data_IF_898081846038
#
_entry.id   IF_898081846038
#
_cell.length_a   1.000
_cell.length_b   1.000
_cell.length_c   1.000
_cell.angle_alpha   90.00
_cell.angle_beta   90.00
_cell.angle_gamma   90.00
#
_symmetry.space_group_name_H-M   'P 1'
#
loop_
_entity.id
_entity.type
_entity.pdbx_description
1 polymer ?
#
# COMPACT_ATOMS: atom_id res chain seq x y z
N UNK A 1 26.75 24.11 -8.34
CA UNK A 1 27.45 25.02 -8.48
C UNK A 1 26.84 26.18 -7.59
N UNK A 2 27.85 27.09 -6.88
CA UNK A 2 27.32 28.17 -6.50
C UNK A 2 26.97 28.10 -4.78
N UNK A 3 26.70 26.87 -3.61
CA UNK A 3 27.22 27.35 -2.42
C UNK A 3 27.45 26.67 -1.24
N UNK A 4 28.60 25.91 -1.82
CA UNK A 4 29.37 24.60 -0.87
C UNK A 4 31.14 25.05 -0.86
N UNK A 5 32.08 25.72 -1.73
CA UNK A 5 32.59 26.72 -1.57
C UNK A 5 33.88 27.75 -1.75
N UNK A 6 32.58 28.56 -1.10
CA UNK A 6 33.29 30.10 -1.28
C UNK A 6 32.70 30.68 0.22
N UNK A 7 32.12 30.69 1.02
CA UNK A 7 31.69 31.08 2.43
C UNK A 7 32.03 30.38 4.13
N UNK A 8 32.67 29.71 4.05
CA UNK A 8 33.23 28.72 5.05
C UNK A 8 34.85 29.27 5.81
N UNK A 9 35.82 30.06 5.37
CA UNK A 9 37.02 30.02 5.57
C UNK A 9 37.41 32.24 6.11
N UNK A 10 36.39 32.43 6.39
CA UNK A 10 36.22 33.84 6.35
C UNK A 10 35.86 34.59 7.78
N UNK A 11 35.05 33.89 8.22
CA UNK A 11 34.85 34.18 9.83
C UNK A 11 35.90 33.70 11.21
N UNK A 12 37.19 33.39 10.64
CA UNK A 12 38.20 32.77 11.33
C UNK A 12 39.33 33.59 11.76
N UNK A 13 39.65 34.65 11.34
CA UNK A 13 40.79 35.41 11.19
C UNK A 13 40.49 36.92 11.60
N UNK A 14 39.46 37.48 11.98
CA UNK A 14 39.41 38.72 12.84
C UNK A 14 39.16 38.95 14.38
N UNK A 15 39.65 37.84 14.99
CA UNK A 15 39.81 37.94 16.96
C UNK A 15 40.79 37.21 17.67
N UNK A 16 42.00 38.19 16.51
CA UNK A 16 43.23 37.71 17.00
C UNK A 16 43.81 39.01 17.20
N UNK A 17 43.57 40.19 17.20
CA UNK A 17 44.16 41.86 16.98
C UNK A 17 43.73 42.87 18.03
N UNK A 18 42.71 42.37 18.79
CA UNK A 18 42.38 43.65 19.77
C UNK A 18 42.83 43.58 21.24
N UNK A 19 43.75 42.31 21.50
CA UNK A 19 44.47 42.04 22.64
C UNK A 19 45.97 42.69 23.04
N UNK A 20 46.30 43.27 21.92
CA UNK A 20 47.69 44.25 22.19
C UNK A 20 47.52 45.69 21.77
N UNK A 21 46.92 46.66 22.70
CA UNK A 21 47.12 48.03 23.15
C UNK A 21 46.30 48.47 23.58
N UNK A 22 46.52 48.53 25.25
CA UNK A 22 46.49 50.19 25.72
C UNK A 22 46.37 49.78 27.45
N UNK A 23 48.24 49.66 27.57
CA UNK A 23 48.63 49.95 28.94
C UNK A 23 48.76 51.74 28.91
N UNK A 24 48.92 52.15 30.39
CA UNK A 24 48.55 53.57 30.65
C UNK A 24 47.65 54.50 31.02
N UNK A 25 47.18 54.96 32.14
CA UNK A 25 48.12 55.04 32.96
C UNK A 25 47.26 55.47 34.58
N UNK A 26 47.78 55.32 35.55
CA UNK A 26 46.96 55.72 36.66
C UNK A 26 47.53 55.63 38.19
N UNK A 27 47.95 56.90 38.65
CA UNK A 27 48.75 57.70 40.03
C UNK A 27 47.96 57.24 41.60
N UNK A 28 48.37 56.63 42.58
CA UNK A 28 47.83 55.68 43.48
C UNK A 28 46.97 56.91 44.45
N UNK A 29 45.97 56.01 44.72
CA UNK A 29 45.21 56.93 46.00
C UNK A 29 45.14 55.44 46.76
N UNK A 30 45.87 55.85 48.49
CA UNK A 30 46.30 54.86 49.46
C UNK A 30 44.77 54.67 50.20
N UNK A 31 44.47 52.87 49.86
CA UNK A 31 43.15 52.60 50.23
C UNK A 31 43.85 50.72 51.03
N UNK A 32 44.30 50.75 52.29
CA UNK A 32 44.77 49.69 52.82
C UNK A 32 44.35 49.51 53.99
N UNK A 33 43.07 50.17 54.21
CA UNK A 33 42.34 49.61 55.51
C UNK A 33 40.99 49.20 55.08
N UNK A 34 40.67 48.55 53.56
CA UNK A 34 39.50 48.01 54.13
C UNK A 34 39.61 46.71 53.23
N UNK A 35 40.94 45.81 52.99
CA UNK A 35 41.10 44.74 52.40
C UNK A 35 40.59 43.52 52.92
N UNK A 36 40.31 43.02 53.92
CA UNK A 36 40.25 41.92 55.15
C UNK A 36 38.60 41.58 55.12
N UNK A 37 38.03 42.65 54.87
CA UNK A 37 36.29 42.39 54.76
C UNK A 37 35.81 42.22 53.62
N UNK A 38 36.14 42.23 52.29
CA UNK A 38 35.62 42.50 50.78
C UNK A 38 36.89 41.12 50.56
N UNK A 39 37.95 40.31 51.33
CA UNK A 39 38.38 39.29 50.77
C UNK A 39 37.28 37.94 50.92
N UNK A 40 36.74 38.26 52.73
CA UNK A 40 35.66 37.04 52.88
C UNK A 40 34.38 37.16 52.30
N UNK A 41 33.92 38.14 52.03
CA UNK A 41 32.75 38.44 50.90
C UNK A 41 32.77 37.99 49.37
N UNK A 42 33.93 38.14 49.20
CA UNK A 42 34.82 38.02 47.44
C UNK A 42 34.90 36.27 47.22
N UNK A 43 35.42 35.83 48.21
CA UNK A 43 35.70 34.15 48.18
C UNK A 43 34.44 33.41 48.87
N UNK A 44 33.50 33.76 49.55
CA UNK A 44 32.19 32.96 49.67
C UNK A 44 31.48 33.47 48.72
N UNK A 45 31.41 34.42 47.57
CA UNK A 45 30.62 34.66 46.49
C UNK A 45 31.44 33.93 45.06
N UNK A 46 32.67 33.84 45.03
CA UNK A 46 33.49 32.85 44.36
C UNK A 46 32.79 31.54 44.46
N UNK A 47 33.36 31.00 45.95
CA UNK A 47 32.52 29.30 46.12
C UNK A 47 31.19 29.42 45.91
N UNK A 48 30.04 30.45 46.07
CA UNK A 48 28.57 29.74 45.63
C UNK A 48 28.81 30.57 43.74
N UNK A 49 29.54 31.05 43.73
CA UNK A 49 29.72 30.98 41.50
C UNK A 49 30.35 29.88 41.17
N UNK A 50 31.05 29.08 41.95
CA UNK A 50 31.74 27.94 41.52
C UNK A 50 30.82 26.63 41.97
N UNK A 51 29.96 26.41 42.89
CA UNK A 51 29.33 25.21 42.76
C UNK A 51 27.93 25.29 42.24
N UNK A 52 27.76 26.67 41.74
CA UNK A 52 26.34 27.15 40.78
C UNK A 52 26.71 26.84 39.28
N UNK A 53 28.23 26.68 38.88
CA UNK A 53 28.45 26.44 38.16
C UNK A 53 28.70 25.26 37.83
N UNK A 54 29.22 24.64 38.81
CA UNK A 54 29.45 23.23 38.88
C UNK A 54 27.93 22.29 38.52
N UNK A 55 26.83 23.13 39.25
CA UNK A 55 25.36 22.52 39.43
C UNK A 55 24.87 22.56 37.81
N UNK A 56 25.22 23.88 37.32
CA UNK A 56 23.97 23.80 35.86
C UNK A 56 24.98 23.22 34.69
N UNK A 57 26.64 22.68 35.01
CA UNK A 57 26.66 22.03 34.43
C UNK A 57 26.72 20.70 34.43
N UNK A 58 26.55 19.93 35.68
CA UNK A 58 25.95 18.73 35.72
C UNK A 58 24.47 18.58 35.38
N UNK A 59 23.62 19.65 35.60
CA UNK A 59 22.10 19.35 34.99
C UNK A 59 22.08 19.74 33.48
N UNK A 60 23.09 20.39 32.69
CA UNK A 60 23.42 19.97 31.09
C UNK A 60 24.20 19.15 31.14
N UNK A 61 24.72 17.54 31.60
CA UNK A 61 25.63 16.81 31.33
C UNK A 61 24.15 15.68 31.64
N UNK A 62 23.50 15.83 32.17
CA UNK A 62 22.18 15.25 32.96
C UNK A 62 20.83 15.34 31.74
N UNK A 63 20.69 16.66 31.18
CA UNK A 63 20.10 16.67 30.00
C UNK A 63 20.68 16.43 28.90
N UNK A 64 21.72 16.51 28.78
CA UNK A 64 22.38 15.59 27.39
C UNK A 64 22.17 14.37 27.29
N UNK A 65 22.06 14.46 28.36
CA UNK A 65 22.62 12.48 28.05
C UNK A 65 20.99 11.79 28.46
N UNK A 66 20.07 12.90 29.11
CA UNK A 66 18.66 12.44 28.71
C UNK A 66 17.82 12.32 27.48
N UNK A 67 18.41 13.31 26.71
CA UNK A 67 18.45 13.55 25.06
C UNK A 67 18.73 12.59 24.20
N UNK A 68 20.21 12.02 24.60
CA UNK A 68 21.24 11.11 24.09
C UNK A 68 20.12 10.13 24.09
N UNK A 69 19.64 9.78 25.18
CA UNK A 69 19.44 7.94 25.46
C UNK A 69 17.57 8.14 25.07
N UNK A 70 16.38 8.90 24.53
CA UNK A 70 15.43 9.07 24.54
C UNK A 70 15.63 9.08 22.62
N UNK A 71 16.63 8.07 22.40
CA UNK A 71 16.15 7.37 21.10
C UNK A 71 14.91 6.86 21.00
N UNK A 72 13.95 6.93 20.68
CA UNK A 72 12.54 6.58 20.68
C UNK A 72 12.89 5.16 19.24
N UNK A 73 12.78 3.84 19.82
CA UNK A 73 12.90 2.75 18.79
C UNK A 73 11.39 2.69 18.25
N UNK A 74 10.84 3.31 17.58
CA UNK A 74 9.98 4.01 16.34
C UNK A 74 10.17 2.38 16.25
N UNK A 75 8.93 1.66 16.47
CA UNK A 75 8.63 0.24 16.40
C UNK A 75 7.93 -0.07 14.58
N UNK A 76 9.37 -0.21 14.30
CA UNK A 76 9.46 -0.34 12.83
C UNK A 76 8.34 -1.93 12.24
N UNK A 77 6.93 -1.80 11.82
CA UNK A 77 6.61 -2.60 11.53
C UNK A 77 7.25 -3.64 10.28
N UNK A 78 6.81 -4.86 10.51
CA UNK A 78 7.27 -5.62 9.06
C UNK A 78 6.27 -5.96 8.43
N UNK A 79 6.66 -4.60 7.03
CA UNK A 79 5.44 -4.65 5.79
C UNK A 79 6.15 -6.15 5.19
N UNK A 80 6.65 -6.40 5.10
CA UNK A 80 7.13 -8.16 4.46
C UNK A 80 6.30 -9.02 4.89
N UNK A 81 6.19 -9.44 6.55
CA UNK A 81 5.33 -10.36 6.97
C UNK A 81 3.54 -9.93 6.94
N UNK A 82 3.17 -8.14 6.91
CA UNK A 82 1.82 -7.74 6.64
C UNK A 82 1.65 -8.01 5.33
N UNK A 83 2.47 -8.29 4.22
CA UNK A 83 2.51 -8.50 2.60
C UNK A 83 1.74 -9.91 2.07
N UNK A 84 2.37 -10.74 2.93
CA UNK A 84 2.45 -12.17 2.84
C UNK A 84 1.11 -12.54 3.76
N UNK A 85 0.64 -12.09 4.60
CA UNK A 85 -0.33 -12.04 5.25
C UNK A 85 -1.64 -11.82 4.14
N UNK A 86 -1.20 -10.55 3.93
CA UNK A 86 -2.40 -9.55 2.94
C UNK A 86 -2.68 -10.92 1.75
N UNK A 87 -1.75 -11.47 1.44
CA UNK A 87 -1.79 -12.97 0.41
C UNK A 87 -2.45 -13.84 0.82
N UNK A 88 -1.90 -14.43 1.75
CA UNK A 88 -2.98 -15.35 2.10
C UNK A 88 -4.04 -15.20 2.69
N UNK A 89 -4.84 -14.02 2.93
CA UNK A 89 -5.99 -13.73 3.04
C UNK A 89 -6.69 -14.23 1.58
N UNK A 90 -6.24 -13.36 1.05
CA UNK A 90 -6.95 -14.30 -1.28
C UNK A 90 -6.72 -15.28 -1.12
N UNK A 91 -5.54 -16.47 -0.63
CA UNK A 91 -6.20 -17.53 -0.93
C UNK A 91 -7.17 -18.35 0.15
N UNK A 92 -7.08 -17.54 1.26
CA UNK A 92 -8.39 -18.03 2.02
C UNK A 92 -9.56 -17.71 2.28
N UNK A 93 -9.97 -16.50 0.98
CA UNK A 93 -10.97 -16.55 -0.31
C UNK A 93 -11.34 -17.07 -1.20
N UNK A 94 -10.64 -17.83 -1.80
CA UNK A 94 -10.71 -18.85 -3.04
C UNK A 94 -12.12 -19.75 -2.59
N UNK A 95 -12.96 -19.73 -3.87
CA UNK A 95 -14.35 -20.24 -4.38
C UNK A 95 -13.67 -21.32 -5.19
N UNK A 96 -14.33 -22.71 -5.11
CA UNK A 96 -13.87 -23.61 -6.15
C UNK A 96 -13.02 -24.75 -5.88
N UNK A 97 -12.37 -25.42 -6.87
CA UNK A 97 -11.39 -26.46 -6.69
C UNK A 97 -10.06 -26.16 -6.33
N UNK A 98 -9.97 -26.19 -4.89
CA UNK A 98 -8.42 -25.52 -4.24
C UNK A 98 -7.08 -26.10 -4.69
N UNK A 99 -6.39 -25.48 -4.82
CA UNK A 99 -5.13 -26.36 -5.48
C UNK A 99 -3.90 -26.34 -4.18
N UNK A 100 -3.63 -28.32 -4.91
CA UNK A 100 -2.53 -29.00 -3.84
C UNK A 100 -1.99 -28.09 -2.67
N UNK A 101 -1.17 -27.35 -3.54
CA UNK A 101 0.25 -26.60 -3.24
C UNK A 101 -0.61 -25.20 -2.21
N UNK A 102 -1.73 -25.07 -1.85
CA UNK A 102 -2.40 -23.93 -0.86
C UNK A 102 -1.77 -23.77 0.22
N UNK A 103 -1.22 -22.55 1.05
CA UNK A 103 -0.43 -22.53 1.98
C UNK A 103 -1.82 -22.42 2.98
N UNK A 104 -2.98 -22.17 2.70
CA UNK A 104 -3.97 -22.09 3.95
C UNK A 104 -4.60 -23.33 3.69
N UNK A 105 -4.47 -24.43 5.38
CA UNK A 105 -4.91 -25.75 5.12
C UNK A 105 -6.17 -26.00 6.27
N UNK A 106 -7.01 -24.89 6.23
CA UNK A 106 -8.33 -24.82 7.04
C UNK A 106 -9.58 -24.60 6.05
N UNK A 107 -9.40 -24.14 4.50
CA UNK A 107 -10.06 -24.19 3.45
C UNK A 107 -9.73 -25.37 2.99
N UNK A 108 -11.07 -25.94 2.39
CA UNK A 108 -11.64 -27.25 1.25
C UNK A 108 -12.22 -26.91 0.14
N UNK A 109 -12.28 -27.60 -0.96
CA UNK A 109 -13.39 -27.58 -2.03
C UNK A 109 -14.53 -26.89 -1.70
N UNK A 110 -15.26 -25.96 -2.52
CA UNK A 110 -16.35 -25.14 -2.47
C UNK A 110 -16.97 -24.63 -3.73
N UNK A 111 -18.52 -24.72 -3.60
CA UNK A 111 -18.83 -24.54 -4.53
C UNK A 111 -18.63 -24.71 -5.91
N UNK A 112 -18.72 -26.29 -6.07
CA UNK A 112 -18.17 -27.09 -7.31
C UNK A 112 -19.23 -27.40 -8.29
N UNK A 113 -20.65 -26.50 -7.77
CA UNK A 113 -21.76 -26.58 -8.76
C UNK A 113 -22.06 -25.06 -9.39
N UNK A 114 -21.25 -24.18 -9.26
CA UNK A 114 -21.34 -22.83 -9.86
C UNK A 114 -21.35 -22.52 -11.01
N UNK A 115 -22.42 -22.14 -11.77
CA UNK A 115 -23.27 -22.02 -13.34
C UNK A 115 -23.91 -23.81 -13.59
N UNK A 116 -23.78 -24.55 -13.42
CA UNK A 116 -23.81 -26.16 -13.66
C UNK A 116 -25.50 -26.12 -14.13
N UNK A 117 -26.06 -25.60 -13.24
CA UNK A 117 -28.00 -25.53 -13.59
C UNK A 117 -28.08 -24.58 -14.90
N UNK A 118 -27.50 -23.77 -15.05
CA UNK A 118 -27.42 -22.50 -16.36
C UNK A 118 -26.38 -22.94 -17.25
N UNK A 119 -25.99 -23.90 -17.52
CA UNK A 119 -24.85 -24.79 -18.36
C UNK A 119 -23.99 -23.92 -18.66
N UNK A 120 -23.48 -23.44 -17.52
CA UNK A 120 -21.92 -22.78 -18.11
C UNK A 120 -20.63 -23.20 -16.73
N UNK A 121 -19.37 -23.55 -17.07
CA UNK A 121 -18.73 -23.66 -15.86
C UNK A 121 -18.31 -22.09 -15.07
N UNK A 122 -18.83 -21.52 -13.79
CA UNK A 122 -18.31 -20.70 -13.13
C UNK A 122 -17.83 -21.23 -11.75
N UNK A 123 -17.35 -22.09 -11.43
CA UNK A 123 -16.29 -22.52 -10.47
C UNK A 123 -14.93 -22.05 -10.32
N UNK A 124 -14.80 -21.00 -9.12
CA UNK A 124 -13.59 -20.37 -8.66
C UNK A 124 -13.47 -19.41 -8.53
N UNK A 125 -12.86 -18.40 -8.42
CA UNK A 125 -13.38 -16.54 -8.21
C UNK A 125 -12.55 -16.59 -6.56
N UNK A 126 -12.98 -15.79 -6.17
CA UNK A 126 -13.19 -15.26 -4.52
C UNK A 126 -14.61 -14.69 -4.06
N UNK A 127 -14.83 -15.69 -2.71
CA UNK A 127 -15.70 -14.81 -1.88
C UNK A 127 -15.36 -13.45 -1.86
N UNK A 128 -16.43 -12.63 -1.68
CA UNK A 128 -16.49 -10.80 -1.69
C UNK A 128 -15.57 -10.66 -0.37
N UNK A 129 -16.42 -11.15 1.00
CA UNK A 129 -16.09 -10.97 2.04
C UNK A 129 -16.19 -11.89 3.51
N UNK A 130 -17.22 -12.20 4.02
CA UNK A 130 -17.42 -13.10 5.10
C UNK A 130 -18.56 -13.80 4.98
N UNK A 131 -19.40 -13.68 3.57
CA UNK A 131 -20.29 -14.28 3.03
C UNK A 131 -19.26 -15.07 1.59
N UNK A 132 -19.93 -15.80 1.20
CA UNK A 132 -20.24 -16.62 0.36
C UNK A 132 -20.68 -16.59 -1.65
N UNK A 133 -20.72 -14.81 -0.90
CA UNK A 133 -21.37 -14.54 -2.33
C UNK A 133 -20.15 -14.10 -3.13
N UNK A 134 -20.22 -14.25 -4.87
CA UNK A 134 -19.20 -14.27 -5.96
C UNK A 134 -19.75 -12.60 -6.03
N UNK A 135 -19.55 -11.60 -6.02
CA UNK A 135 -20.12 -10.38 -6.59
C UNK A 135 -18.79 -9.91 -7.68
N UNK A 136 -19.25 -9.93 -8.62
CA UNK A 136 -18.05 -9.66 -10.18
C UNK A 136 -17.58 -8.63 -10.06
N UNK A 137 -18.35 -7.47 -9.50
CA UNK A 137 -18.06 -6.21 -9.47
C UNK A 137 -16.73 -5.65 -8.35
N UNK A 138 -16.66 -5.70 -7.14
CA UNK A 138 -15.87 -5.97 -6.15
C UNK A 138 -14.31 -6.44 -6.25
N UNK A 139 -14.99 -8.14 -7.19
CA UNK A 139 -13.88 -8.97 -7.42
C UNK A 139 -12.94 -8.43 -8.50
N UNK A 140 -13.58 -7.70 -9.34
CA UNK A 140 -13.02 -7.06 -10.21
C UNK A 140 -12.04 -5.94 -10.14
N UNK A 141 -12.49 -4.81 -9.25
CA UNK A 141 -11.94 -4.36 -8.87
C UNK A 141 -10.28 -4.57 -7.93
N UNK A 142 -10.81 -5.57 -6.92
CA UNK A 142 -9.60 -6.29 -6.54
C UNK A 142 -8.38 -6.59 -7.44
N UNK A 143 -8.79 -7.62 -8.65
CA UNK A 143 -8.30 -7.61 -9.65
C UNK A 143 -6.81 -6.85 -10.17
N UNK A 144 -7.77 -5.84 -10.62
CA UNK A 144 -7.09 -4.35 -10.95
C UNK A 144 -6.10 -3.71 -10.08
N UNK A 145 -6.59 -3.57 -8.63
CA UNK A 145 -5.61 -3.59 -7.72
C UNK A 145 -4.40 -4.27 -7.43
N UNK A 146 -4.46 -5.71 -7.46
CA UNK A 146 -3.59 -6.32 -7.27
C UNK A 146 -2.51 -6.17 -8.45
N UNK A 147 -3.25 -6.00 -9.57
CA UNK A 147 -1.99 -6.25 -11.01
C UNK A 147 -1.45 -4.66 -10.56
N UNK A 148 -2.15 -3.78 -10.35
CA UNK A 148 -1.45 -2.27 -10.67
C UNK A 148 -0.37 -2.64 -9.47
N UNK A 149 -0.83 -2.75 -8.06
CA UNK A 149 0.67 -3.07 -7.22
C UNK A 149 1.90 -3.68 -7.44
N UNK A 150 1.25 -5.07 -8.29
CA UNK A 150 2.48 -5.74 -8.68
C UNK A 150 3.03 -4.54 -10.40
N UNK A 151 2.73 -4.18 -10.64
CA UNK A 151 3.42 -3.25 -11.96
C UNK A 151 4.41 -2.09 -11.26
N UNK A 152 3.53 -1.95 -10.01
CA UNK A 152 4.14 -0.27 -9.90
C UNK A 152 5.59 -0.93 -8.70
N UNK A 153 5.15 -1.93 -7.60
CA UNK A 153 5.97 -2.69 -6.89
C UNK A 153 6.58 -3.70 -6.83
N UNK A 154 6.69 -4.35 -8.13
CA UNK A 154 6.97 -5.86 -8.33
C UNK A 154 8.57 -6.15 -7.90
N UNK A 155 8.95 -5.49 -8.04
CA UNK A 155 10.88 -5.32 -7.24
C UNK A 155 10.65 -5.71 -6.06
N UNK A 156 10.00 -4.19 -4.99
CA UNK A 156 9.62 -4.92 -3.77
C UNK A 156 9.07 -6.03 -2.89
N UNK A 157 7.60 -6.91 -4.01
CA UNK A 157 7.41 -7.57 -3.94
C UNK A 157 8.36 -8.71 -4.07
N UNK A 158 9.20 -8.69 -5.01
CA UNK A 158 9.88 -9.62 -5.43
C UNK A 158 10.86 -9.97 -4.33
N UNK A 159 11.57 -9.18 -3.65
CA UNK A 159 12.63 -8.69 -2.13
C UNK A 159 12.20 -9.69 -1.42
N UNK A 160 10.66 -9.44 -1.02
CA UNK A 160 10.32 -10.20 0.47
C UNK A 160 10.08 -11.78 -0.05
N UNK A 161 9.82 -12.07 -1.32
CA UNK A 161 9.71 -13.60 -1.83
C UNK A 161 8.11 -13.83 -2.27
N UNK A 162 7.27 -12.62 -2.16
CA UNK A 162 5.92 -12.95 -2.53
C UNK A 162 5.54 -12.54 -3.64
N UNK A 163 6.67 -12.64 -4.90
CA UNK A 163 5.90 -12.30 -6.14
C UNK A 163 5.15 -12.95 -6.85
N UNK A 164 5.57 -14.38 -6.57
CA UNK A 164 4.76 -15.43 -7.22
C UNK A 164 3.31 -15.73 -6.79
N UNK A 165 3.26 -15.22 -5.50
CA UNK A 165 1.63 -15.82 -4.67
C UNK A 165 0.92 -14.66 -5.02
N UNK A 166 1.87 -13.52 -5.62
CA UNK A 166 0.94 -12.38 -5.80
C UNK A 166 0.49 -12.62 -6.90
N UNK A 167 1.33 -12.87 -8.11
CA UNK A 167 1.10 -13.52 -9.81
C UNK A 167 -0.15 -14.16 -9.40
N UNK A 168 -0.29 -15.72 -8.38
CA UNK A 168 -1.06 -16.84 -8.39
C UNK A 168 -2.78 -15.60 -7.63
N UNK A 169 -2.55 -14.61 -7.04
CA UNK A 169 -3.55 -14.25 -6.48
C UNK A 169 -4.46 -13.71 -7.37
N UNK A 170 -3.74 -12.80 -8.61
CA UNK A 170 -3.75 -12.09 -9.84
C UNK A 170 -4.82 -13.36 -10.79
N UNK A 171 -3.85 -14.02 -11.00
CA UNK A 171 -4.70 -15.46 -12.35
C UNK A 171 -5.72 -16.39 -11.28
N UNK A 172 -5.36 -16.56 -10.28
CA UNK A 172 -7.07 -16.79 -9.64
C UNK A 172 -8.76 -16.11 -9.72
N UNK A 173 -8.43 -14.63 -9.92
CA UNK A 173 -9.48 -13.98 -10.12
C UNK A 173 -9.67 -13.72 -11.62
N UNK A 174 -8.22 -13.77 -12.65
CA UNK A 174 -8.33 -13.47 -14.23
C UNK A 174 -9.08 -15.00 -14.80
N UNK A 175 -8.76 -16.10 -14.02
CA UNK A 175 -9.15 -17.66 -14.61
C UNK A 175 -10.28 -17.76 -14.53
N UNK A 176 -11.39 -16.91 -13.72
CA UNK A 176 -12.65 -17.01 -13.16
C UNK A 176 -13.39 -15.99 -14.06
N UNK A 177 -12.87 -14.80 -14.65
CA UNK A 177 -13.35 -13.65 -16.03
C UNK A 177 -13.35 -14.63 -16.76
N UNK A 178 -12.70 -15.18 -17.49
CA UNK A 178 -12.35 -15.90 -18.73
C UNK A 178 -13.40 -16.89 -18.64
N UNK A 179 -13.67 -17.45 -17.57
CA UNK A 179 -14.99 -18.52 -17.04
C UNK A 179 -16.16 -17.82 -17.51
N UNK A 180 -16.55 -16.64 -16.81
CA UNK A 180 -17.11 -15.65 -16.58
C UNK A 180 -17.69 -14.68 -18.23
N UNK A 181 -16.99 -14.80 -18.68
CA UNK A 181 -17.24 -14.17 -20.04
C UNK A 181 -17.01 -15.19 -21.21
N UNK A 182 -18.64 -16.11 -21.22
CA UNK A 182 -18.67 -17.23 -22.08
C UNK A 182 -18.97 -16.64 -23.42
N UNK A 183 -19.13 -15.61 -24.02
CA UNK A 183 -19.44 -14.65 -25.29
C UNK A 183 -19.13 -13.81 -25.32
N UNK A 184 -19.38 -12.64 -26.87
CA UNK A 184 -18.43 -11.48 -26.78
C UNK A 184 -19.50 -10.89 -25.89
N UNK A 185 -20.73 -10.91 -25.46
CA UNK A 185 -21.22 -9.88 -25.29
C UNK A 185 -22.46 -10.54 -23.98
N UNK A 186 -21.70 -11.38 -23.59
CA UNK A 186 -21.96 -12.11 -21.96
C UNK A 186 -21.24 -11.86 -21.26
N UNK A 187 -21.15 -11.44 -20.13
CA UNK A 187 -20.81 -11.72 -18.61
C UNK A 187 -21.47 -12.20 -17.84
N UNK A 188 -21.22 -12.75 -16.90
CA UNK A 188 -21.98 -13.57 -15.52
C UNK A 188 -21.48 -12.66 -14.31
N UNK A 189 -22.34 -12.10 -13.61
CA UNK A 189 -21.97 -10.75 -12.88
C UNK A 189 -21.90 -11.49 -11.42
N UNK A 190 -22.52 -12.41 -11.11
CA UNK A 190 -22.72 -12.84 -9.80
C UNK A 190 -23.26 -14.09 -9.98
N UNK A 191 -22.04 -14.59 -8.28
CA UNK A 191 -23.18 -16.55 -8.09
C UNK A 191 -23.44 -16.51 -7.05
N UNK A 192 -24.57 -16.52 -6.21
CA UNK A 192 -25.08 -16.45 -5.28
C UNK A 192 -26.33 -15.67 -5.21
N UNK A 193 -27.04 -15.77 -4.41
CA UNK A 193 -28.44 -15.16 -3.74
C UNK A 193 -27.65 -14.72 -2.23
N UNK A 194 -28.08 -13.27 -2.26
CA UNK A 194 -26.92 -11.84 -1.07
C UNK A 194 -28.53 -12.62 0.14
N UNK A 195 -29.35 -12.84 -0.18
CA UNK A 195 -30.32 -12.66 0.98
C UNK A 195 -30.51 -14.21 1.39
N UNK A 196 -30.51 -15.50 0.77
CA UNK A 196 -30.61 -16.86 1.73
C UNK A 196 -29.10 -16.56 2.03
N UNK A 197 -27.92 -16.47 1.35
CA UNK A 197 -26.41 -16.31 1.64
C UNK A 197 -26.61 -15.99 2.99
N UNK A 198 -26.59 -14.68 3.19
CA UNK A 198 -26.28 -13.59 4.76
C UNK A 198 -26.90 -14.44 5.65
N UNK A 199 -28.22 -15.23 5.53
CA UNK A 199 -29.26 -15.65 6.12
C UNK A 199 -28.32 -16.84 6.82
N UNK A 200 -27.79 -17.34 6.46
CA UNK A 200 -26.86 -18.60 6.72
C UNK A 200 -25.36 -18.65 7.08
N UNK A 201 -25.00 -18.83 8.71
CA UNK A 201 -23.93 -18.38 9.04
C UNK A 201 -23.11 -20.41 9.37
N UNK A 202 -22.58 -20.64 7.75
CA UNK A 202 -22.05 -21.73 7.75
C UNK A 202 -20.09 -21.46 6.91
N UNK A 203 -19.89 -22.84 6.91
CA UNK A 203 -18.91 -22.76 5.99
C UNK A 203 -19.06 -23.09 4.18
N UNK A 204 -17.98 -22.44 3.60
CA UNK A 204 -18.02 -22.37 2.04
C UNK A 204 -18.22 -24.14 1.72
N UNK A 205 -17.21 -25.01 2.24
CA UNK A 205 -17.23 -26.29 1.97
C UNK A 205 -18.94 -27.19 2.10
N UNK A 206 -19.58 -26.41 2.93
CA UNK A 206 -21.39 -27.01 3.02
C UNK A 206 -22.03 -26.10 2.88
N UNK A 207 -22.08 -25.20 1.82
CA UNK A 207 -22.98 -24.49 1.98
C UNK A 207 -24.12 -25.38 1.26
N UNK A 208 -25.61 -25.36 1.32
CA UNK A 208 -26.71 -25.35 1.14
C UNK A 208 -27.97 -24.13 0.62
N UNK A 209 -27.00 -22.56 0.72
CA UNK A 209 -27.89 -21.73 -0.35
C UNK A 209 -28.17 -21.77 -1.57
N UNK A 210 -29.00 -21.25 -2.36
CA UNK A 210 -29.08 -20.79 -3.88
C UNK A 210 -27.47 -20.00 -3.93
N UNK A 211 -27.21 -20.84 -5.27
CA UNK A 211 -25.99 -20.81 -5.85
C UNK A 211 -26.88 -19.82 -7.23
N UNK A 212 -27.68 -19.47 -7.48
CA UNK A 212 -28.44 -18.54 -8.53
C UNK A 212 -27.00 -17.95 -9.26
N UNK A 213 -26.79 -17.94 -10.70
CA UNK A 213 -26.07 -16.88 -11.26
C UNK A 213 -26.42 -16.12 -12.29
N UNK A 214 -26.14 -14.90 -11.89
CA UNK A 214 -26.23 -13.72 -12.77
C UNK A 214 -25.86 -13.19 -13.75
N UNK A 215 -26.34 -12.64 -14.92
CA UNK A 215 -25.68 -12.30 -16.18
C UNK A 215 -25.87 -10.67 -16.41
N UNK A 216 -24.97 -10.45 -17.05
CA UNK A 216 -25.47 -8.88 -17.88
C UNK A 216 -24.79 -9.55 -19.41
N UNK A 217 -25.93 -8.70 -20.53
CA UNK A 217 -26.30 -9.03 -21.85
C UNK A 217 -26.27 -8.13 -22.41
N UNK A 218 -26.71 -7.74 -24.12
CA UNK A 218 -26.97 -6.48 -24.67
C UNK A 218 -28.24 -6.03 -23.75
N UNK A 219 -29.40 -7.12 -24.00
CA UNK A 219 -30.46 -6.68 -23.29
C UNK A 219 -30.96 -6.03 -21.81
N UNK A 220 -29.67 -6.60 -20.98
CA UNK A 220 -29.38 -6.03 -19.54
C UNK A 220 -28.35 -5.71 -19.44
N UNK A 221 -27.74 -4.29 -19.68
CA UNK A 221 -26.80 -4.19 -19.67
C UNK A 221 -25.95 -3.88 -18.30
N UNK A 222 -24.56 -3.59 -18.27
CA UNK A 222 -23.89 -3.04 -17.19
C UNK A 222 -22.26 -3.11 -17.03
N UNK A 223 -22.44 -1.85 -17.42
CA UNK A 223 -21.24 -1.05 -18.07
C UNK A 223 -20.52 -0.56 -16.90
N UNK A 224 -20.63 -0.37 -16.22
CA UNK A 224 -19.84 -0.66 -14.50
C UNK A 224 -18.87 -1.68 -14.38
N UNK A 225 -19.72 -3.12 -14.49
CA UNK A 225 -19.14 -4.20 -14.30
C UNK A 225 -18.48 -4.76 -15.17
N UNK A 226 -18.72 -4.73 -16.37
CA UNK A 226 -18.01 -4.73 -17.57
C UNK A 226 -16.88 -4.00 -17.84
N UNK A 227 -16.77 -2.76 -17.84
CA UNK A 227 -15.52 -1.84 -17.18
C UNK A 227 -14.46 -2.27 -16.40
N UNK A 228 -15.02 -2.52 -15.38
CA UNK A 228 -14.06 -2.68 -14.23
C UNK A 228 -13.40 -4.17 -14.56
N UNK A 229 -14.47 -5.50 -15.05
CA UNK A 229 -13.77 -7.10 -15.50
C UNK A 229 -13.07 -6.82 -16.64
N UNK A 230 -13.27 -5.79 -17.64
CA UNK A 230 -12.32 -5.45 -18.60
C UNK A 230 -10.89 -4.63 -18.60
N UNK A 231 -10.98 -3.80 -17.08
CA UNK A 231 -9.86 -3.19 -16.58
C UNK A 231 -8.93 -4.36 -16.24
N UNK A 232 -9.54 -5.15 -14.78
CA UNK A 232 -8.97 -6.06 -14.56
C UNK A 232 -7.97 -7.08 -15.01
N UNK A 233 -8.41 -7.40 -16.53
CA UNK A 233 -7.92 -8.08 -17.02
C UNK A 233 -7.11 -7.59 -18.44
N UNK A 234 -7.32 -6.42 -18.53
CA UNK A 234 -6.13 -5.83 -19.63
C UNK A 234 -5.16 -5.39 -18.49
N UNK A 235 -5.13 -5.44 -17.12
CA UNK A 235 -4.05 -4.96 -16.02
C UNK A 235 -3.78 -6.15 -15.89
N UNK A 236 -3.84 -7.32 -15.39
CA UNK A 236 -3.80 -8.62 -15.63
C UNK A 236 -2.41 -8.78 -16.80
N UNK A 237 -3.34 -8.81 -18.05
CA UNK A 237 -2.49 -9.20 -18.93
C UNK A 237 -1.12 -8.01 -19.37
N UNK A 238 -0.75 -6.97 -18.91
CA UNK A 238 0.40 -6.71 -18.80
C UNK A 238 1.07 -7.13 -17.59
N UNK A 239 1.15 -7.43 -16.75
CA UNK A 239 1.57 -8.14 -15.63
C UNK A 239 1.97 -9.45 -16.52
N UNK A 240 1.33 -10.06 -16.77
CA UNK A 240 1.84 -11.35 -17.64
C UNK A 240 2.43 -11.65 -19.01
N UNK A 241 2.56 -10.44 -19.80
CA UNK A 241 3.08 -9.95 -20.69
C UNK A 241 4.70 -10.85 -21.53
N UNK A 242 5.42 -10.95 -19.61
CA UNK A 242 6.53 -11.62 -19.77
C UNK A 242 6.71 -12.61 -19.40
N UNK A 243 5.93 -13.20 -18.40
CA UNK A 243 6.03 -14.16 -17.92
C UNK A 243 4.95 -15.54 -18.26
N UNK A 244 4.35 -15.03 -19.05
CA UNK A 244 3.43 -16.04 -20.00
C UNK A 244 2.31 -15.06 -21.08
N UNK A 245 3.17 -14.88 -22.15
CA UNK A 245 2.62 -14.24 -23.31
C UNK A 245 1.23 -14.93 -23.93
N UNK A 246 1.34 -16.42 -23.89
CA UNK A 246 -0.08 -16.61 -24.48
C UNK A 246 -1.33 -16.12 -23.44
N UNK A 247 -1.60 -16.33 -22.02
CA UNK A 247 -2.04 -15.68 -21.27
C UNK A 247 -2.37 -14.38 -20.96
N UNK A 248 -1.52 -13.57 -21.68
CA UNK A 248 -1.50 -12.46 -21.68
C UNK A 248 -2.26 -11.86 -22.63
N UNK A 249 -2.20 -12.51 -24.02
CA UNK A 249 -3.36 -12.26 -25.64
C UNK A 249 -4.55 -12.71 -25.01
N UNK A 250 -4.63 -14.07 -24.25
CA UNK A 250 -5.79 -14.22 -23.75
C UNK A 250 -6.80 -13.28 -23.46
N UNK A 251 -5.83 -12.52 -22.09
CA UNK A 251 -6.73 -11.80 -20.80
C UNK A 251 -7.34 -10.60 -22.00
N UNK A 252 -6.18 -10.30 -22.77
CA UNK A 252 -6.07 -8.87 -23.28
C UNK A 252 -7.69 -9.21 -24.73
N UNK A 253 -7.72 -10.17 -25.32
CA UNK A 253 -8.81 -10.71 -26.25
C UNK A 253 -10.34 -10.73 -25.17
N UNK A 254 -10.30 -10.80 -24.41
CA UNK A 254 -11.49 -11.00 -23.17
C UNK A 254 -11.86 -9.41 -22.97
N UNK A 255 -10.86 -8.66 -22.52
CA UNK A 255 -10.69 -7.34 -21.86
C UNK A 255 -10.89 -6.46 -23.44
N UNK A 256 -10.95 -6.66 -24.31
CA UNK A 256 -11.47 -5.88 -25.47
C UNK A 256 -12.95 -6.19 -26.37
N UNK A 257 -13.30 -7.54 -25.72
CA UNK A 257 -14.98 -8.09 -26.24
C UNK A 257 -15.70 -7.45 -24.97
N UNK A 258 -15.69 -7.43 -23.77
CA UNK A 258 -16.30 -7.22 -22.69
C UNK A 258 -16.28 -5.09 -22.81
N UNK A 259 -15.33 -4.93 -23.19
CA UNK A 259 -15.37 -3.51 -23.69
C UNK A 259 -16.60 -3.17 -24.39
N UNK A 260 -16.63 -4.02 -25.44
CA UNK A 260 -17.60 -3.19 -26.38
C UNK A 260 -18.85 -2.75 -26.16
N UNK A 261 -18.90 -1.65 -26.98
CA UNK A 261 -20.33 -0.74 -26.54
C UNK A 261 -21.18 -1.18 -26.79
N UNK A 262 -22.07 -2.56 -27.22
CA UNK A 262 -22.85 -3.45 -26.76
C UNK A 262 -23.47 -3.96 -25.37
N UNK A 263 -22.34 -4.02 -24.62
CA UNK A 263 -22.21 -4.18 -23.21
C UNK A 263 -22.45 -3.25 -22.19
N UNK A 264 -22.35 -1.91 -23.00
CA UNK A 264 -22.19 -0.68 -21.87
C UNK A 264 -23.12 0.36 -22.21
N UNK A 265 -24.64 -0.45 -22.16
CA UNK A 265 -25.92 0.34 -22.61
C UNK A 265 -26.04 1.63 -23.00
N UNK A 266 -25.53 2.24 -24.02
CA UNK A 266 -26.07 3.48 -24.86
C UNK A 266 -25.92 4.72 -23.47
N UNK A 267 -24.72 4.82 -23.38
CA UNK A 267 -23.65 6.30 -23.25
C UNK A 267 -23.53 7.13 -24.26
N UNK A 268 -24.97 7.72 -24.68
CA UNK A 268 -25.49 8.68 -25.75
C UNK A 268 -25.29 10.14 -24.51
N UNK A 269 -24.27 10.36 -23.95
CA UNK A 269 -24.54 11.83 -23.02
C UNK A 269 -22.84 12.33 -22.67
N UNK A 270 -22.75 13.43 -23.57
CA UNK A 270 -21.13 13.77 -24.06
C UNK A 270 -20.35 14.30 -22.57
N UNK A 271 -20.10 13.26 -21.54
CA UNK A 271 -19.63 13.34 -20.47
C UNK A 271 -18.58 12.32 -19.97
N UNK A 272 -17.57 12.25 -20.39
CA UNK A 272 -16.61 11.49 -19.76
C UNK A 272 -17.01 11.24 -18.73
N UNK A 273 -17.71 10.19 -17.95
CA UNK A 273 -17.30 9.76 -16.49
C UNK A 273 -16.04 9.25 -16.26
N UNK A 274 -15.48 9.23 -14.72
CA UNK A 274 -13.79 9.21 -14.48
C UNK A 274 -13.70 7.61 -14.74
N UNK A 275 -14.13 6.68 -14.95
CA UNK A 275 -14.44 5.18 -15.25
C UNK A 275 -13.71 5.10 -16.19
N UNK A 276 -13.49 5.45 -17.43
CA UNK A 276 -13.63 5.28 -18.47
C UNK A 276 -12.07 6.07 -18.86
N UNK A 277 -11.77 6.70 -18.24
CA UNK A 277 -10.31 7.24 -17.67
C UNK A 277 -9.40 6.36 -17.50
N UNK A 278 -9.72 5.77 -16.25
CA UNK A 278 -8.51 3.86 -15.79
C UNK A 278 -8.79 2.96 -16.77
N UNK A 279 -9.91 2.94 -17.10
CA UNK A 279 -9.67 1.93 -18.27
C UNK A 279 -8.77 2.19 -19.66
N UNK A 280 -8.79 3.88 -19.80
CA UNK A 280 -8.36 4.48 -20.94
C UNK A 280 -6.81 4.17 -20.96
N UNK A 281 -6.28 4.51 -19.79
CA UNK A 281 -4.89 4.27 -18.71
C UNK A 281 -4.38 3.19 -19.03
N UNK A 282 -5.00 2.07 -19.02
CA UNK A 282 -4.08 0.78 -19.47
C UNK A 282 -4.09 0.70 -20.45
N UNK A 283 -5.13 0.49 -21.42
CA UNK A 283 -4.90 0.22 -23.09
C UNK A 283 -4.44 1.78 -23.73
N UNK A 284 -4.23 2.58 -23.12
CA UNK A 284 -3.26 4.00 -23.54
C UNK A 284 -1.95 3.67 -23.13
N UNK A 285 -1.76 3.71 -22.35
CA UNK A 285 0.05 4.38 -21.57
C UNK A 285 0.52 2.93 -21.97
N UNK A 286 -0.06 1.83 -21.74
CA UNK A 286 0.79 0.75 -21.81
C UNK A 286 0.30 0.18 -23.19
N UNK A 287 0.22 0.67 -23.76
CA UNK A 287 0.57 0.04 -25.45
C UNK A 287 1.99 -0.88 -25.69
N UNK A 288 1.91 -1.58 -26.81
CA UNK A 288 3.25 -2.07 -26.97
C UNK A 288 4.31 -1.56 -27.68
#
# INVERSE_FOLDING_TARGET
>A
MFWEKELRPIYFQSLKSVENQFKREERPLCLSSLKPLFRGKRDRELRMKRKSAAFVVHCALLTLVSVLTVRSKASNFDYGDALSKSLLYFEAQRSGRLPYNQRVLWRDHSALTDGLEQGVDLVGGYYDAGDHVKFGLPMAFTVTMLSWGVLEYGDAIQNVGEFQHALEAIKWGTDYFIKAHTSPHILWAEVGDGDTDHYCWQRPEDMTTSRQAYRIDEGNPGSDLAGETAAAMAAASIVFRKINPHYSHLLLHHAQQVKSENMWGFFRWGTKCGLFLFISFFFTHWRP
#
